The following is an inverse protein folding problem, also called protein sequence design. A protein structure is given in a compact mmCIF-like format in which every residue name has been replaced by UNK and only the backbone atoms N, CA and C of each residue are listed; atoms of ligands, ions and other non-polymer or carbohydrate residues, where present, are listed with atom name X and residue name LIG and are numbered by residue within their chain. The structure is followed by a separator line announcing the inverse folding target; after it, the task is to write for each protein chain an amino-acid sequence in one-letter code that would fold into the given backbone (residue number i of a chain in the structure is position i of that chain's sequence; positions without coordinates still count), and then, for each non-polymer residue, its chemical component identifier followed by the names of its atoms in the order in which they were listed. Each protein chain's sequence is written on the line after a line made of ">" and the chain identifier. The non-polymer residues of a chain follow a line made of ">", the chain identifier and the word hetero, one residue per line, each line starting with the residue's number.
data_IF_256238940061
#
_entry.id   IF_256238940061
#
_cell.length_a   1.000
_cell.length_b   1.000
_cell.length_c   1.000
_cell.angle_alpha   90.00
_cell.angle_beta   90.00
_cell.angle_gamma   90.00
#
_symmetry.space_group_name_H-M   'P 1'
#
loop_
_entity.id
_entity.type
_entity.pdbx_description
1 polymer ?
#
# COMPACT_ATOMS: atom_id res chain seq x y z
N UNK A 1 11.91 -8.53 18.01
CA UNK A 1 11.31 -6.90 17.96
C UNK A 1 9.88 -7.45 17.37
N UNK A 2 9.29 -6.53 17.91
CA UNK A 2 7.00 -6.41 17.68
C UNK A 2 7.64 -5.85 16.22
N UNK A 3 6.74 -6.10 15.27
CA UNK A 3 6.39 -5.68 14.03
C UNK A 3 4.70 -4.75 14.72
N UNK A 4 4.36 -3.84 13.30
CA UNK A 4 3.45 -3.36 13.69
C UNK A 4 2.51 -3.00 12.40
N UNK A 5 1.12 -3.82 12.37
CA UNK A 5 0.37 -3.64 11.30
C UNK A 5 -0.91 -2.89 11.04
N UNK A 6 -1.85 -2.80 10.51
CA UNK A 6 -3.27 -2.71 10.45
C UNK A 6 -3.83 -4.03 9.43
N UNK A 7 -4.92 -4.24 10.06
CA UNK A 7 -5.64 -5.66 9.46
C UNK A 7 -7.00 -5.34 9.28
N UNK A 8 -7.68 -5.27 7.96
CA UNK A 8 -9.08 -5.22 7.92
C UNK A 8 -9.67 -6.59 7.93
N UNK A 9 -10.79 -6.32 8.97
CA UNK A 9 -11.45 -7.32 9.72
C UNK A 9 -12.66 -7.53 8.25
N UNK A 10 -12.80 -7.96 7.28
CA UNK A 10 -13.81 -7.73 6.06
C UNK A 10 -14.22 -6.82 5.10
N UNK A 11 -14.61 -6.00 4.19
CA UNK A 11 -15.12 -5.00 3.60
C UNK A 11 -15.69 -4.32 4.76
N UNK A 12 -15.11 -2.88 5.02
CA UNK A 12 -15.90 -1.84 5.75
C UNK A 12 -15.97 -2.44 7.58
N UNK A 13 -14.99 -3.41 7.69
CA UNK A 13 -15.09 -4.08 8.93
C UNK A 13 -16.20 -4.59 9.60
N UNK A 14 -17.15 -4.91 8.37
CA UNK A 14 -18.16 -5.92 8.69
C UNK A 14 -18.24 -7.12 9.67
N UNK A 15 -16.87 -7.61 9.65
CA UNK A 15 -16.65 -8.79 11.20
C UNK A 15 -15.63 -8.57 12.44
N UNK A 16 -15.57 -7.36 12.54
CA UNK A 16 -15.07 -6.37 13.53
C UNK A 16 -15.33 -7.27 14.73
N UNK A 17 -16.60 -6.80 15.00
CA UNK A 17 -17.31 -7.43 16.34
C UNK A 17 -16.66 -8.77 16.49
N UNK A 18 -17.36 -9.47 15.55
CA UNK A 18 -17.00 -11.05 15.61
C UNK A 18 -15.62 -11.36 15.98
N UNK A 19 -14.71 -11.23 15.42
CA UNK A 19 -13.05 -10.71 15.53
C UNK A 19 -12.69 -10.08 17.42
N UNK A 20 -13.51 -9.13 17.38
CA UNK A 20 -13.26 -8.85 18.83
C UNK A 20 -13.38 -9.24 19.89
N UNK A 21 -14.91 -10.04 19.54
CA UNK A 21 -15.54 -10.75 20.87
C UNK A 21 -14.63 -12.08 20.51
N UNK A 22 -14.51 -12.30 19.35
CA UNK A 22 -13.74 -14.04 19.46
C UNK A 22 -12.22 -14.20 19.46
N UNK A 23 -11.28 -13.00 19.88
CA UNK A 23 -10.71 -13.10 20.47
C UNK A 23 -9.31 -13.76 18.51
N UNK A 24 -9.81 -13.06 17.20
CA UNK A 24 -9.10 -13.65 16.54
C UNK A 24 -9.06 -12.27 15.07
N UNK A 25 -8.03 -12.70 14.27
CA UNK A 25 -8.16 -12.00 13.39
C UNK A 25 -7.90 -13.02 12.04
N UNK A 26 -8.55 -12.98 10.71
CA UNK A 26 -8.61 -14.11 9.82
C UNK A 26 -8.85 -13.19 8.24
N UNK A 27 -8.37 -13.86 7.29
CA UNK A 27 -8.60 -13.33 5.79
C UNK A 27 -9.87 -14.61 5.00
N UNK A 28 -10.54 -14.10 4.33
CA UNK A 28 -11.57 -15.12 3.32
C UNK A 28 -11.38 -14.67 1.47
N UNK A 29 -11.13 -15.26 1.12
CA UNK A 29 -10.94 -15.26 -0.14
C UNK A 29 -11.24 -16.21 -0.96
N UNK A 30 -12.41 -17.08 -0.68
CA UNK A 30 -12.63 -18.29 -0.81
C UNK A 30 -11.83 -19.58 -0.99
N UNK A 31 -10.64 -19.27 -0.51
CA UNK A 31 -9.42 -20.62 0.00
C UNK A 31 -9.81 -21.76 0.71
N UNK A 32 -10.77 -22.37 0.90
CA UNK A 32 -11.15 -23.35 1.61
C UNK A 32 -10.54 -24.13 2.06
N UNK A 33 -9.50 -24.27 2.07
CA UNK A 33 -8.62 -25.32 2.69
C UNK A 33 -7.45 -24.71 4.08
N UNK A 34 -7.44 -26.05 4.68
CA UNK A 34 -6.23 -25.48 5.40
C UNK A 34 -4.28 -25.95 4.64
N UNK A 35 -4.32 -24.39 5.44
CA UNK A 35 -2.84 -24.02 4.30
C UNK A 35 -1.50 -25.01 5.43
N UNK A 36 -1.75 -25.24 6.23
CA UNK A 36 -0.77 -26.01 7.41
C UNK A 36 0.04 -26.51 6.00
N UNK A 37 1.31 -25.92 6.51
CA UNK A 37 2.75 -27.20 5.49
C UNK A 37 2.51 -26.71 4.17
N UNK A 38 1.94 -25.60 3.72
CA UNK A 38 1.50 -25.32 2.47
C UNK A 38 2.13 -23.47 2.27
N UNK A 39 2.59 -23.17 3.16
CA UNK A 39 3.03 -21.78 4.12
C UNK A 39 4.37 -21.63 3.89
N UNK A 40 4.88 -21.01 2.41
CA UNK A 40 6.08 -21.28 1.88
C UNK A 40 7.11 -19.81 3.09
N UNK A 41 8.44 -19.68 2.70
CA UNK A 41 8.84 -18.47 3.58
C UNK A 41 8.78 -17.29 2.47
N UNK A 42 8.63 -17.00 1.66
CA UNK A 42 8.32 -15.94 0.88
C UNK A 42 6.68 -15.90 0.25
N UNK A 43 6.26 -15.10 -0.15
CA UNK A 43 4.82 -14.66 -0.63
C UNK A 43 4.89 -14.64 -1.84
N UNK A 44 6.07 -15.02 -2.68
CA UNK A 44 6.13 -15.23 -4.56
C UNK A 44 5.61 -16.73 -4.47
N UNK A 45 6.30 -18.03 -4.18
CA UNK A 45 5.59 -18.95 -3.83
C UNK A 45 4.56 -19.71 -3.70
N UNK A 46 3.94 -19.10 -3.01
CA UNK A 46 2.42 -18.95 -2.32
C UNK A 46 1.84 -18.53 -3.54
N UNK A 47 1.32 -17.31 -4.43
CA UNK A 47 0.70 -16.82 -4.89
C UNK A 47 0.91 -17.49 -6.48
N UNK A 48 2.30 -18.26 -6.44
CA UNK A 48 2.48 -18.67 -8.01
C UNK A 48 1.65 -20.30 -7.82
N UNK A 49 1.16 -20.80 -6.08
CA UNK A 49 -0.02 -21.98 -6.04
C UNK A 49 -1.23 -21.82 -6.26
N UNK A 50 -1.65 -20.67 -5.58
CA UNK A 50 -2.98 -19.80 -5.29
C UNK A 50 -3.26 -19.10 -5.86
N UNK A 51 -2.87 -17.67 -6.75
CA UNK A 51 -3.35 -17.11 -7.83
C UNK A 51 -4.29 -17.88 -8.73
N UNK A 52 -3.70 -18.62 -9.09
CA UNK A 52 -4.76 -19.38 -10.23
C UNK A 52 -6.05 -20.16 -9.73
N UNK A 53 -6.02 -20.88 -8.58
CA UNK A 53 -7.12 -21.47 -7.78
C UNK A 53 -7.92 -20.27 -7.42
N UNK A 54 -7.73 -19.38 -6.93
CA UNK A 54 -8.35 -18.00 -7.04
C UNK A 54 -8.95 -17.33 -7.94
N UNK A 55 -8.10 -17.48 -9.07
CA UNK A 55 -8.92 -16.70 -10.29
C UNK A 55 -9.67 -17.45 -11.22
N UNK A 56 -9.59 -19.45 -10.71
CA UNK A 56 -10.68 -19.68 -10.88
C UNK A 56 -12.25 -20.07 -10.37
N UNK A 57 -12.36 -19.76 -8.65
CA UNK A 57 -13.08 -19.32 -8.05
C UNK A 57 -13.90 -17.70 -8.31
N UNK A 58 -12.98 -17.32 -8.85
CA UNK A 58 -13.30 -15.45 -9.32
C UNK A 58 -12.62 -15.15 -10.52
N UNK A 59 -13.72 -15.98 -11.64
CA UNK A 59 -13.10 -15.97 -13.10
C UNK A 59 -13.43 -14.24 -13.56
N UNK A 60 -14.24 -13.21 -13.04
CA UNK A 60 -13.88 -12.16 -13.65
C UNK A 60 -13.08 -10.82 -12.93
N UNK A 61 -12.13 -11.54 -11.68
CA UNK A 61 -11.04 -10.77 -11.02
C UNK A 61 -10.11 -11.18 -12.07
N UNK A 62 -9.26 -10.03 -11.56
CA UNK A 62 -7.92 -9.79 -12.69
C UNK A 62 -6.63 -10.59 -11.50
N UNK A 63 -5.45 -10.66 -12.34
CA UNK A 63 -4.52 -11.01 -11.67
C UNK A 63 -3.47 -10.38 -10.55
N UNK A 64 -3.83 -9.02 -10.74
CA UNK A 64 -3.62 -8.45 -9.69
C UNK A 64 -4.91 -8.25 -8.14
N UNK A 65 -5.77 -8.55 -8.65
CA UNK A 65 -7.04 -8.80 -7.35
C UNK A 65 -6.54 -10.22 -6.85
N UNK A 66 -6.13 -11.51 -7.54
CA UNK A 66 -5.63 -12.45 -7.10
C UNK A 66 -4.32 -12.46 -6.16
N UNK A 67 -2.96 -11.54 -6.94
CA UNK A 67 -1.93 -11.59 -6.20
C UNK A 67 -2.40 -11.44 -4.55
N UNK A 68 -2.74 -10.03 -4.75
CA UNK A 68 -3.33 -9.10 -3.57
C UNK A 68 -3.87 -9.96 -2.44
N UNK A 69 -5.26 -10.48 -2.92
CA UNK A 69 -5.30 -11.90 -2.12
C UNK A 69 -5.01 -12.42 -1.38
N UNK A 70 -3.57 -13.18 -2.59
CA UNK A 70 -3.24 -14.21 -1.75
C UNK A 70 -1.95 -13.56 -0.91
N UNK A 71 -1.50 -12.82 -1.28
CA UNK A 71 -0.48 -12.18 -0.49
C UNK A 71 -0.96 -11.69 1.43
N UNK A 72 -2.14 -11.30 1.33
CA UNK A 72 -3.06 -10.86 2.33
C UNK A 72 -3.12 -12.33 3.04
N UNK A 73 -3.55 -13.41 2.24
CA UNK A 73 -4.30 -14.41 3.22
C UNK A 73 -2.57 -15.06 3.77
N UNK A 74 -1.05 -15.17 2.62
CA UNK A 74 -0.46 -15.51 3.52
C UNK A 74 0.37 -14.66 4.39
N UNK A 75 0.43 -13.12 4.07
CA UNK A 75 0.49 -12.10 5.26
C UNK A 75 0.10 -13.07 6.51
N UNK A 76 -1.37 -12.65 6.86
CA UNK A 76 -2.01 -13.34 8.05
C UNK A 76 -1.44 -15.06 8.90
N UNK A 77 -1.46 -15.85 7.74
CA UNK A 77 -1.57 -16.85 7.79
C UNK A 77 0.43 -17.66 8.17
N UNK A 78 1.27 -16.85 7.73
CA UNK A 78 2.65 -17.17 7.91
C UNK A 78 3.70 -16.21 8.24
N UNK A 79 3.32 -14.63 7.86
CA UNK A 79 4.23 -13.61 8.14
C UNK A 79 4.00 -12.71 9.26
N UNK A 80 2.83 -12.61 9.95
CA UNK A 80 2.34 -12.03 11.12
C UNK A 80 2.67 -13.14 12.02
N UNK A 81 3.26 -12.65 13.55
CA UNK A 81 3.66 -13.42 14.31
C UNK A 81 3.50 -13.46 15.55
N UNK A 82 3.53 -14.13 16.85
CA UNK A 82 3.41 -13.82 17.91
C UNK A 82 3.98 -12.77 18.69
N UNK A 83 3.49 -11.65 19.28
CA UNK A 83 3.89 -10.74 19.45
C UNK A 83 4.12 -9.67 18.89
N UNK A 84 3.67 -9.40 18.10
CA UNK A 84 2.97 -8.14 16.33
C UNK A 84 1.93 -7.65 17.11
N UNK A 85 1.63 -6.59 16.90
CA UNK A 85 0.62 -5.19 17.63
C UNK A 85 0.32 -4.74 16.11
N UNK A 86 -1.51 -4.79 15.98
CA UNK A 86 -2.29 -4.99 14.99
C UNK A 86 -3.31 -3.66 15.42
N UNK A 87 -3.44 -2.56 14.28
CA UNK A 87 -3.95 -2.16 14.68
C UNK A 87 -5.93 -2.37 13.67
N UNK A 88 -7.25 -2.71 14.24
CA UNK A 88 -7.71 -2.89 13.40
C UNK A 88 -9.23 -2.33 12.99
N UNK A 89 -9.34 -1.60 12.14
CA UNK A 89 -10.65 -0.23 12.78
C UNK A 89 -12.13 -1.20 12.88
N UNK A 90 -12.80 -0.71 13.47
CA UNK A 90 -13.94 -0.75 14.16
C UNK A 90 -15.68 -0.48 13.08
N UNK A 91 -14.94 0.39 12.06
CA UNK A 91 -16.46 0.77 11.30
C UNK A 91 -16.61 2.36 11.49
N UNK A 92 -16.11 2.55 12.84
CA UNK A 92 -16.94 4.00 13.29
C UNK A 92 -15.56 5.25 13.33
N UNK A 93 -14.31 4.99 12.72
CA UNK A 93 -13.93 5.70 12.48
C UNK A 93 -12.46 5.75 13.84
N UNK A 94 -12.35 4.51 14.62
CA UNK A 94 -11.55 4.25 15.87
C UNK A 94 -11.36 2.55 15.03
N UNK A 95 -9.55 2.50 16.03
CA UNK A 95 -8.76 1.21 15.81
C UNK A 95 -8.59 0.81 16.71
N UNK A 96 -8.84 -0.39 17.01
CA UNK A 96 -8.70 -1.05 18.52
C UNK A 96 -7.42 -1.72 18.37
N UNK A 97 -6.65 -2.18 18.83
CA UNK A 97 -5.08 -2.56 19.11
C UNK A 97 -5.90 -3.68 19.82
N UNK A 98 -4.70 -4.63 19.20
CA UNK A 98 -4.45 -5.99 19.40
C UNK A 98 -3.21 -6.68 19.28
N UNK A 99 -2.62 -7.41 20.12
CA UNK A 99 -1.19 -8.54 20.42
C UNK A 99 -1.61 -9.59 19.43
N UNK A 100 -1.07 -9.82 18.31
CA UNK A 100 -0.99 -11.80 18.16
C UNK A 100 -0.69 -12.66 18.85
N UNK A 101 -1.42 -13.96 19.68
CA UNK A 101 -1.01 -14.44 20.66
C UNK A 101 -0.47 -15.66 20.04
N UNK A 102 -1.54 -16.59 18.87
CA UNK A 102 -1.44 -17.78 18.19
C UNK A 102 -0.60 -18.12 17.02
N UNK A 103 -0.09 -19.14 16.39
CA UNK A 103 0.70 -19.61 15.30
C UNK A 103 -1.10 -20.21 14.11
N UNK A 104 -0.86 -19.85 13.27
CA UNK A 104 -2.06 -20.37 12.59
C UNK A 104 -2.90 -21.48 12.81
N UNK A 105 -3.99 -21.24 12.48
CA UNK A 105 -5.25 -22.27 12.36
C UNK A 105 -6.04 -21.95 11.27
N UNK A 106 -7.01 -22.88 11.30
CA UNK A 106 -7.91 -22.96 9.86
C UNK A 106 -9.25 -23.13 10.44
N UNK A 107 -10.02 -22.18 10.58
CA UNK A 107 -11.48 -22.20 11.15
C UNK A 107 -12.29 -22.48 9.95
N UNK A 108 -12.50 -24.60 10.18
CA UNK A 108 -13.71 -24.35 8.73
C UNK A 108 -14.88 -24.42 8.86
N UNK A 109 -15.73 -24.01 8.02
CA UNK A 109 -16.74 -23.53 7.37
C UNK A 109 -17.45 -22.47 8.40
N UNK A 110 -16.50 -21.12 8.94
CA UNK A 110 -16.10 -19.70 9.44
C UNK A 110 -15.87 -18.76 8.76
N UNK A 111 -16.34 -17.77 9.35
CA UNK A 111 -15.82 -16.33 8.10
C UNK A 111 -14.10 -15.92 8.46
N UNK A 112 -13.78 -15.61 7.83
CA UNK A 112 -12.27 -15.61 8.14
C UNK A 112 -11.37 -16.77 8.45
N UNK A 113 -11.57 -17.85 7.53
CA UNK A 113 -11.34 -19.10 7.95
C UNK A 113 -9.57 -19.40 8.51
N UNK A 114 -9.07 -18.32 7.88
CA UNK A 114 -7.28 -18.05 7.64
C UNK A 114 -7.07 -17.45 9.04
N UNK A 115 -7.01 -17.76 9.92
CA UNK A 115 -6.83 -16.84 11.67
C UNK A 115 -5.35 -16.71 12.27
N UNK A 116 -5.58 -16.41 12.54
CA UNK A 116 -4.21 -15.84 14.06
C UNK A 116 -5.05 -15.85 15.33
N UNK A 117 -4.58 -15.95 16.80
CA UNK A 117 -5.67 -15.37 17.47
C UNK A 117 -4.99 -14.08 18.04
N UNK A 118 -5.48 -13.50 18.85
CA UNK A 118 -5.47 -12.44 19.35
C UNK A 118 -5.75 -11.79 20.45
N UNK A 119 -5.22 -11.21 21.77
CA UNK A 119 -5.36 -10.66 22.05
C UNK A 119 -5.79 -9.10 22.36
N UNK A 120 -7.03 -9.40 21.91
CA UNK A 120 -7.62 -7.95 21.99
C UNK A 120 -7.22 -6.78 23.17
N UNK A 121 -6.77 -5.21 23.17
CA UNK A 121 -6.97 -4.81 24.01
C UNK A 121 -7.98 -3.89 24.25
N UNK A 122 -8.51 -3.21 25.68
CA UNK A 122 -9.75 -2.37 25.31
C UNK A 122 -8.64 -0.97 25.28
N UNK A 123 -8.20 -0.76 24.18
CA UNK A 123 -7.55 0.91 23.95
C UNK A 123 -7.85 0.54 21.94
N UNK A 124 -8.65 2.26 22.16
CA UNK A 124 -8.56 2.59 21.00
C UNK A 124 -7.94 4.21 20.71
N UNK A 125 -7.39 3.67 19.37
CA UNK A 125 -6.96 4.96 18.92
C UNK A 125 -8.00 5.51 18.11
N UNK A 126 -8.59 6.83 17.53
CA UNK A 126 -9.52 7.79 17.25
C UNK A 126 -8.69 7.84 15.69
N UNK A 127 -8.84 8.10 14.60
CA UNK A 127 -8.23 8.27 13.32
C UNK A 127 -7.94 9.70 13.29
N UNK A 128 -8.76 10.72 13.81
CA UNK A 128 -8.32 11.59 14.09
C UNK A 128 -6.96 12.04 15.16
N UNK A 129 -7.11 11.44 15.79
CA UNK A 129 -5.28 11.39 16.49
C UNK A 129 -4.70 11.04 15.55
N UNK A 130 -4.23 10.44 14.80
CA UNK A 130 -2.99 9.75 14.23
C UNK A 130 -2.78 11.13 13.75
N UNK A 131 -1.22 10.78 13.19
CA UNK A 131 -0.48 11.98 12.18
C UNK A 131 -1.09 11.72 10.68
N UNK A 132 -0.82 12.91 9.93
CA UNK A 132 -1.05 12.16 8.73
C UNK A 132 -0.41 11.18 7.80
N UNK A 133 0.90 11.11 7.96
CA UNK A 133 1.42 9.85 7.88
C UNK A 133 1.33 8.60 8.15
N UNK A 134 0.78 8.38 9.27
CA UNK A 134 -0.18 7.29 9.86
C UNK A 134 -1.13 6.98 9.69
N UNK A 135 -2.07 8.06 9.16
CA UNK A 135 -4.05 7.91 8.78
C UNK A 135 -3.56 7.72 7.24
N UNK A 136 -2.51 7.95 6.40
CA UNK A 136 -2.40 7.45 5.34
C UNK A 136 -2.05 5.79 5.40
N UNK A 137 -0.75 5.50 5.97
CA UNK A 137 -0.66 4.35 5.92
C UNK A 137 -1.77 3.03 6.40
N UNK A 138 -2.12 3.77 7.39
CA UNK A 138 -3.37 3.29 8.41
C UNK A 138 -4.91 2.85 7.24
N UNK A 139 -4.75 3.77 6.34
CA UNK A 139 -5.86 4.43 5.58
C UNK A 139 -5.61 3.58 3.88
N UNK A 140 -4.45 3.00 3.60
CA UNK A 140 -4.12 2.13 2.96
C UNK A 140 -5.60 0.87 2.53
N UNK A 141 -6.00 0.91 1.22
CA UNK A 141 -6.94 -0.12 0.88
C UNK A 141 -6.82 -1.58 1.29
N UNK A 142 -5.43 -2.26 1.19
CA UNK A 142 -5.14 -3.63 1.18
C UNK A 142 -5.61 -4.34 2.88
N UNK A 143 -5.97 -5.56 2.61
CA UNK A 143 -6.48 -5.92 3.83
C UNK A 143 -5.24 -6.23 5.45
N UNK A 144 -4.04 -6.02 4.50
CA UNK A 144 -3.21 -5.90 5.37
C UNK A 144 -2.03 -5.16 5.11
N UNK A 145 -1.54 -4.20 6.15
CA UNK A 145 -0.33 -3.16 5.50
C UNK A 145 0.40 -3.19 7.05
N UNK A 146 1.82 -3.19 6.53
CA UNK A 146 3.24 -2.89 7.46
C UNK A 146 2.88 -1.70 7.55
N UNK A 147 2.97 -1.15 9.06
CA UNK A 147 3.17 0.23 9.84
C UNK A 147 4.26 0.48 10.26
N UNK A 148 5.37 -0.59 10.57
CA UNK A 148 6.76 -0.17 11.37
C UNK A 148 7.13 0.73 11.23
N UNK A 149 7.55 1.80 10.21
CA UNK A 149 7.92 2.96 10.02
C UNK A 149 7.17 4.41 11.32
N UNK A 150 5.99 3.48 11.97
CA UNK A 150 5.10 4.48 12.72
C UNK A 150 5.11 3.90 13.92
N UNK A 151 5.98 2.81 13.98
CA UNK A 151 5.84 2.13 15.68
C UNK A 151 6.04 3.50 16.83
N UNK A 152 6.91 4.21 16.93
CA UNK A 152 7.13 5.70 18.30
C UNK A 152 5.56 6.36 18.33
N UNK A 153 5.30 6.53 16.92
CA UNK A 153 3.90 7.32 17.13
C UNK A 153 2.74 6.41 17.67
N UNK A 154 2.86 5.07 16.82
CA UNK A 154 1.85 3.84 17.65
C UNK A 154 1.77 3.48 19.27
N UNK A 155 3.06 3.05 19.83
CA UNK A 155 3.73 3.26 20.55
C UNK A 155 3.26 4.42 21.86
N UNK A 156 3.30 5.66 21.71
CA UNK A 156 3.07 6.93 22.29
C UNK A 156 1.63 7.16 22.51
N UNK A 157 0.75 6.49 21.22
CA UNK A 157 -0.63 6.26 21.15
C UNK A 157 -1.50 4.93 21.99
N UNK A 158 -0.64 4.34 22.25
CA UNK A 158 -1.34 3.43 23.03
C UNK A 158 -1.03 4.06 24.64
N UNK A 159 0.01 3.95 24.75
CA UNK A 159 0.21 4.29 26.09
C UNK A 159 -0.38 5.65 26.64
N UNK A 160 -1.52 6.19 26.28
CA UNK A 160 -2.24 7.06 26.30
C UNK A 160 -1.17 8.62 26.29
N UNK A 161 -0.34 8.65 25.63
CA UNK A 161 0.87 10.14 25.55
C UNK A 161 -0.32 10.94 24.39
N UNK A 162 -0.55 11.98 24.25
CA UNK A 162 -0.93 13.33 23.28
C UNK A 162 0.44 12.55 22.14
N UNK A 163 -0.50 12.30 21.06
CA UNK A 163 0.59 12.22 19.79
C UNK A 163 1.35 13.18 19.96
N UNK A 164 2.57 13.15 19.76
CA UNK A 164 3.72 14.49 19.82
C UNK A 164 3.48 14.51 18.14
N UNK A 165 2.54 15.56 18.30
CA UNK A 165 2.75 16.33 16.58
C UNK A 165 4.31 16.74 16.62
N UNK A 166 4.75 16.46 15.69
CA UNK A 166 6.12 17.52 15.20
C UNK A 166 5.58 18.85 15.07
N UNK A 167 6.18 19.47 15.75
CA UNK A 167 6.21 21.12 16.15
C UNK A 167 6.92 21.42 14.62
N UNK A 168 6.22 22.27 14.10
CA UNK A 168 7.23 22.74 13.22
C UNK A 168 8.14 23.92 13.60
N UNK A 169 9.60 23.51 13.20
CA UNK A 169 10.77 24.10 13.63
C UNK A 169 10.67 25.77 13.12
N UNK A 170 10.53 26.51 13.99
CA UNK A 170 10.09 27.70 13.45
C UNK A 170 11.51 28.71 13.36
N UNK A 171 12.13 28.55 11.98
CA UNK A 171 13.05 28.46 11.69
C UNK A 171 13.46 30.61 11.59
N UNK A 172 14.02 31.02 12.35
CA UNK A 172 14.23 32.34 12.21
C UNK A 172 14.71 32.64 10.71
N UNK A 173 13.96 33.80 10.04
CA UNK A 173 14.44 34.68 8.48
C UNK A 173 14.71 33.96 7.17
N UNK A 174 13.75 33.62 6.33
CA UNK A 174 14.35 33.41 4.72
C UNK A 174 13.73 32.34 4.49
N UNK A 175 12.99 31.66 5.19
CA UNK A 175 12.62 30.10 4.44
C UNK A 175 11.20 29.68 4.36
N UNK A 176 10.56 30.95 3.49
CA UNK A 176 8.88 30.81 3.25
C UNK A 176 9.06 29.80 2.00
N UNK A 177 9.70 30.08 0.80
CA UNK A 177 10.03 29.34 0.03
C UNK A 177 10.30 27.99 -0.38
N UNK A 178 11.20 27.73 0.69
CA UNK A 178 11.30 26.34 0.86
C UNK A 178 10.93 25.64 1.79
N UNK A 179 9.74 25.79 2.48
CA UNK A 179 8.97 25.01 3.33
C UNK A 179 7.76 24.76 2.73
N UNK A 180 7.01 26.26 1.99
CA UNK A 180 5.86 25.39 1.16
C UNK A 180 6.24 24.71 0.17
N UNK A 181 7.69 24.51 -0.68
CA UNK A 181 7.46 23.75 -1.72
C UNK A 181 7.90 22.20 -0.82
N UNK A 182 8.41 21.80 0.36
CA UNK A 182 8.83 20.90 1.26
C UNK A 182 7.97 20.57 1.74
N UNK A 183 6.74 21.15 2.24
CA UNK A 183 5.62 20.81 2.64
C UNK A 183 4.31 20.09 1.33
N UNK A 184 4.59 20.27 0.36
CA UNK A 184 3.96 20.28 -1.07
C UNK A 184 4.57 19.11 -1.33
N UNK A 185 6.14 18.98 -1.52
CA UNK A 185 6.83 17.82 -1.55
C UNK A 185 6.69 16.49 -1.21
N UNK A 186 6.38 16.41 0.14
CA UNK A 186 6.02 15.44 1.13
C UNK A 186 5.10 14.69 1.14
N UNK A 187 4.29 15.39 0.25
CA UNK A 187 2.86 14.80 -0.05
C UNK A 187 2.59 14.96 -1.87
N UNK A 188 4.18 14.39 -2.72
CA UNK A 188 3.96 14.65 -3.88
C UNK A 188 2.78 13.52 -4.68
N UNK A 189 3.04 12.08 -4.09
CA UNK A 189 1.97 10.73 -4.26
C UNK A 189 0.58 11.44 -4.26
N UNK A 190 0.35 11.69 -3.24
CA UNK A 190 -1.07 12.01 -2.42
C UNK A 190 -1.75 13.63 -3.65
N UNK A 191 -0.94 14.36 -3.72
CA UNK A 191 -1.29 15.32 -4.48
C UNK A 191 -1.62 15.26 -6.07
N UNK A 192 -0.59 13.83 -6.71
CA UNK A 192 -0.88 13.29 -7.65
C UNK A 192 -1.40 12.88 -8.17
N UNK A 193 -2.18 11.59 -6.94
CA UNK A 193 -3.59 11.05 -6.61
C UNK A 193 -4.73 11.51 -7.25
N UNK A 194 -4.58 12.45 -5.92
CA UNK A 194 -5.71 13.61 -5.92
C UNK A 194 -6.24 14.19 -7.11
N UNK A 195 -5.24 14.65 -7.81
CA UNK A 195 -5.12 15.18 -8.96
C UNK A 195 -5.03 14.59 -10.85
N UNK A 196 -4.82 13.60 -10.43
CA UNK A 196 -4.74 12.45 -11.41
C UNK A 196 -5.08 12.89 -12.83
N UNK A 197 -6.89 13.04 -12.60
CA UNK A 197 -7.57 13.28 -14.19
C UNK A 197 -6.92 14.64 -14.65
N UNK A 198 -6.06 15.85 -13.81
CA UNK A 198 -5.49 16.80 -14.44
C UNK A 198 -4.19 16.56 -15.12
N UNK A 199 -3.86 15.47 -14.47
CA UNK A 199 -2.48 15.38 -15.19
C UNK A 199 -1.96 15.01 -16.90
N UNK A 200 -1.01 14.77 -17.18
CA UNK A 200 -1.24 14.01 -18.69
C UNK A 200 -1.28 13.01 -18.42
N UNK A 201 -0.97 12.20 -17.47
CA UNK A 201 -1.22 10.35 -17.70
C UNK A 201 -2.27 10.47 -17.48
N UNK A 202 -3.12 11.39 -16.35
CA UNK A 202 -5.01 11.03 -16.55
C UNK A 202 -5.73 10.83 -17.87
N UNK A 203 -4.99 11.68 -18.82
CA UNK A 203 -5.55 11.47 -20.37
C UNK A 203 -5.80 10.03 -20.70
N UNK A 204 -4.63 9.44 -20.52
CA UNK A 204 -4.34 8.05 -20.96
C UNK A 204 -4.95 6.85 -20.03
N UNK A 205 -4.69 7.05 -18.82
CA UNK A 205 -4.46 6.28 -17.83
C UNK A 205 -5.29 6.70 -16.47
N UNK A 206 -5.51 5.05 -15.72
CA UNK A 206 -6.67 5.45 -14.97
C UNK A 206 -5.75 4.83 -13.51
N UNK A 207 -5.40 5.34 -12.66
CA UNK A 207 -4.67 4.64 -11.31
C UNK A 207 -5.95 3.14 -10.75
N UNK A 208 -4.79 1.97 -10.92
CA UNK A 208 -5.71 0.62 -10.82
C UNK A 208 -6.32 0.69 -9.36
N UNK A 209 -7.48 0.41 -9.89
CA UNK A 209 -8.54 -0.04 -8.88
C UNK A 209 -9.08 -1.52 -9.14
N UNK A 210 -9.55 -2.03 -8.20
CA UNK A 210 -9.93 -3.59 -7.79
C UNK A 210 -11.29 -3.04 -7.59
N UNK A 211 -12.93 -3.51 -7.52
CA UNK A 211 -14.31 -2.85 -7.42
C UNK A 211 -14.21 -1.85 -6.39
N UNK A 212 -13.68 -0.46 -7.31
CA UNK A 212 -13.88 0.58 -7.16
C UNK A 212 -12.80 1.26 -6.37
N UNK A 213 -12.02 0.08 -5.69
CA UNK A 213 -11.62 0.85 -4.81
C UNK A 213 -9.89 0.88 -5.13
N UNK A 214 -9.36 1.76 -5.03
CA UNK A 214 -8.05 2.59 -5.89
C UNK A 214 -7.00 1.77 -5.01
N UNK A 215 -6.52 0.12 -5.72
CA UNK A 215 -5.57 -0.29 -4.86
C UNK A 215 -4.01 -0.31 -6.06
N UNK A 216 -3.83 0.59 -6.81
CA UNK A 216 -2.72 1.01 -7.42
C UNK A 216 -1.96 1.91 -6.50
N UNK A 217 -2.03 3.09 -5.44
CA UNK A 217 -1.13 3.73 -4.72
C UNK A 217 -0.47 2.75 -3.88
N UNK A 218 0.89 2.99 -4.03
CA UNK A 218 2.16 2.35 -3.09
C UNK A 218 1.34 0.63 -2.75
N UNK A 219 1.86 0.45 -4.26
CA UNK A 219 1.28 -1.02 -4.55
C UNK A 219 2.61 -2.21 -4.20
N UNK A 220 2.26 -3.12 -3.67
CA UNK A 220 3.08 -3.80 -2.74
C UNK A 220 3.44 -4.99 -3.98
N UNK A 221 5.35 -4.82 -4.05
CA UNK A 221 5.77 -5.73 -4.56
C UNK A 221 6.90 -6.69 -3.97
N UNK A 222 7.37 -8.02 -4.41
CA UNK A 222 8.82 -8.45 -3.81
C UNK A 222 9.92 -7.85 -3.57
N UNK A 223 10.45 -6.83 -4.03
CA UNK A 223 10.79 -5.54 -3.88
C UNK A 223 11.14 -3.96 -3.39
N UNK A 224 10.06 -4.22 -2.57
CA UNK A 224 9.50 -2.66 -2.26
C UNK A 224 8.02 -2.51 -2.82
N UNK A 225 7.45 -1.77 -1.61
CA UNK A 225 6.10 -0.75 -2.86
C UNK A 225 6.52 -0.12 -3.67
N UNK A 226 5.71 0.03 -5.32
CA UNK A 226 6.22 0.89 -6.36
C UNK A 226 5.04 2.00 -6.07
N UNK A 227 5.25 3.25 -6.35
CA UNK A 227 4.49 4.57 -6.16
C UNK A 227 3.10 4.80 -6.53
N UNK A 228 3.14 4.44 -7.82
CA UNK A 228 1.53 4.16 -8.45
C UNK A 228 1.63 3.01 -9.91
N UNK A 229 0.92 2.14 -9.55
CA UNK A 229 0.26 1.53 -10.76
C UNK A 229 -1.04 1.66 -11.41
N UNK A 230 -1.20 2.07 -12.55
CA UNK A 230 -1.67 2.79 -13.32
C UNK A 230 -2.45 1.64 -14.19
N UNK A 231 -3.54 1.34 -14.85
CA UNK A 231 -3.96 1.07 -16.63
C UNK A 231 -4.46 1.45 -17.26
N UNK A 232 -3.93 1.86 -18.91
CA UNK A 232 -4.66 1.89 -19.94
C UNK A 232 -6.22 2.38 -20.13
N UNK A 233 -6.92 3.22 -20.10
CA UNK A 233 -8.42 3.40 -20.43
C UNK A 233 -8.94 2.40 -21.32
N UNK A 234 -7.89 1.83 -22.23
CA UNK A 234 -8.14 0.59 -23.44
C UNK A 234 -7.85 -0.40 -22.98
N UNK A 235 -7.51 -0.78 -21.51
CA UNK A 235 -7.07 -1.77 -20.74
C UNK A 235 -5.95 -3.12 -21.29
N UNK A 236 -5.19 -2.18 -22.20
CA UNK A 236 -4.04 -3.05 -23.01
C UNK A 236 -2.69 -2.94 -22.98
N UNK A 237 -2.60 -1.77 -21.68
CA UNK A 237 -1.32 -1.24 -20.73
C UNK A 237 -1.40 -1.66 -19.42
N UNK A 238 -0.58 -1.78 -18.73
CA UNK A 238 -0.07 -1.50 -17.46
C UNK A 238 1.23 0.04 -17.44
N UNK A 239 0.78 1.08 -16.45
CA UNK A 239 2.03 1.80 -16.54
C UNK A 239 2.63 1.92 -15.01
N UNK A 240 3.59 1.44 -14.90
CA UNK A 240 4.67 1.73 -13.96
C UNK A 240 4.91 3.41 -13.28
N UNK A 241 4.70 3.83 -11.88
CA UNK A 241 5.15 5.60 -11.74
C UNK A 241 5.93 5.48 -10.81
N UNK A 242 6.47 5.50 -11.05
CA UNK A 242 8.31 5.93 -9.92
C UNK A 242 8.57 7.48 -9.77
N UNK A 243 8.30 7.79 -8.44
CA UNK A 243 8.32 9.45 -7.76
C UNK A 243 10.01 9.89 -7.25
N UNK A 244 10.26 10.51 -7.95
CA UNK A 244 11.07 11.42 -7.22
C UNK A 244 11.16 13.25 -6.42
N UNK A 245 11.34 13.10 -5.48
CA UNK A 245 10.88 14.60 -4.91
C UNK A 245 11.78 16.14 -5.32
N UNK A 246 12.91 15.13 -5.86
CA UNK A 246 14.47 16.41 -6.28
C UNK A 246 14.51 15.86 -7.49
N UNK A 247 15.90 16.11 -7.80
CA UNK A 247 16.82 15.66 -9.44
C UNK A 247 16.62 14.24 -8.98
N UNK A 248 16.18 13.51 -10.36
CA UNK A 248 16.27 12.10 -10.51
C UNK A 248 17.54 11.43 -10.32
N UNK A 249 18.26 10.74 -9.74
CA UNK A 249 19.53 9.96 -10.03
C UNK A 249 18.95 8.84 -11.53
N UNK A 250 20.18 8.39 -12.25
CA UNK A 250 20.30 6.82 -13.14
C UNK A 250 20.03 5.75 -12.03
N UNK A 251 19.83 5.59 -10.72
CA UNK A 251 19.87 4.64 -9.95
C UNK A 251 18.13 4.32 -9.90
N UNK A 252 17.90 5.10 -10.76
CA UNK A 252 15.73 4.99 -10.74
C UNK A 252 15.33 4.38 -11.16
N UNK A 253 16.76 4.38 -12.51
CA UNK A 253 16.21 2.98 -13.87
C UNK A 253 16.27 1.70 -13.46
N UNK A 254 17.15 1.20 -12.31
CA UNK A 254 17.19 0.19 -12.09
C UNK A 254 15.97 -0.06 -11.23
N UNK A 255 15.10 0.99 -10.01
CA UNK A 255 14.33 0.64 -9.69
C UNK A 255 12.87 0.41 -10.21
N UNK A 256 12.94 1.52 -11.30
CA UNK A 256 11.58 1.18 -12.25
C UNK A 256 11.34 -0.29 -13.13
N UNK A 257 12.72 -0.58 -13.60
CA UNK A 257 12.81 -1.44 -13.84
C UNK A 257 12.67 -3.24 -13.12
N UNK A 258 12.96 -3.00 -11.92
CA UNK A 258 12.26 -3.70 -11.34
C UNK A 258 10.62 -4.23 -11.37
N UNK A 259 10.25 -2.88 -11.05
CA UNK A 259 8.99 -3.24 -10.72
C UNK A 259 8.17 -3.25 -11.46
N UNK A 260 8.57 -2.71 -12.98
CA UNK A 260 8.38 -3.57 -14.56
C UNK A 260 8.68 -4.74 -14.70
N UNK A 261 9.18 -5.33 -14.74
CA UNK A 261 9.24 -6.86 -14.61
C UNK A 261 8.67 -7.59 -13.57
N UNK A 262 8.18 -7.10 -12.14
CA UNK A 262 7.46 -7.72 -11.00
C UNK A 262 5.84 -7.28 -12.06
N UNK A 263 5.41 -6.25 -12.52
CA UNK A 263 4.10 -6.65 -13.34
C UNK A 263 4.06 -7.19 -14.37
N UNK A 264 5.29 -7.26 -15.34
CA UNK A 264 5.26 -7.95 -16.59
C UNK A 264 4.89 -9.31 -16.00
N UNK A 265 5.98 -9.97 -15.20
CA UNK A 265 5.37 -11.54 -14.79
C UNK A 265 4.26 -11.75 -13.88
N UNK A 266 4.02 -10.93 -12.84
CA UNK A 266 3.00 -11.47 -11.89
C UNK A 266 1.83 -10.68 -11.91
N UNK A 267 1.53 -9.77 -12.99
CA UNK A 267 0.59 -9.01 -13.08
C UNK A 267 -0.16 -8.95 -14.57
N UNK A 268 0.39 -8.44 -15.34
CA UNK A 268 0.22 -8.46 -16.62
C UNK A 268 -0.62 -9.52 -17.29
N UNK A 269 -2.12 -9.98 -18.20
CA UNK A 269 -2.79 -10.51 -18.43
C UNK A 269 -2.17 -11.28 -20.12
N UNK A 270 -3.00 -12.08 -20.63
CA UNK A 270 -2.37 -12.18 -22.13
C UNK A 270 -2.99 -11.07 -22.88
N UNK A 271 -1.58 -10.71 -23.49
CA UNK A 271 -1.83 -9.58 -24.54
C UNK A 271 -1.62 -7.95 -24.34
N UNK A 272 -1.46 -7.64 -22.81
CA UNK A 272 -1.06 -6.68 -21.89
C UNK A 272 0.28 -6.29 -22.36
N UNK A 273 0.81 -5.35 -22.12
CA UNK A 273 2.35 -4.77 -21.96
C UNK A 273 2.92 -3.39 -21.14
N UNK A 274 4.01 -3.55 -20.14
CA UNK A 274 4.33 -2.76 -19.09
C UNK A 274 4.77 -1.31 -19.86
N UNK A 275 4.65 -0.43 -18.93
CA UNK A 275 4.91 0.59 -19.62
C UNK A 275 5.81 1.45 -18.43
N UNK A 276 6.77 2.07 -18.48
CA UNK A 276 7.10 2.93 -17.00
C UNK A 276 7.12 4.52 -17.04
N UNK A 277 6.86 5.07 -16.00
CA UNK A 277 7.16 6.91 -15.89
C UNK A 277 7.75 7.18 -14.74
N UNK A 278 9.00 7.74 -15.37
CA UNK A 278 9.83 8.42 -13.92
C UNK A 278 9.17 9.59 -14.10
N UNK A 279 8.78 10.32 -13.08
CA UNK A 279 8.25 11.40 -12.41
C UNK A 279 9.04 12.45 -11.88
N UNK A 280 9.67 14.25 -12.16
CA UNK A 280 10.76 14.10 -11.23
C UNK A 280 11.31 15.65 -11.27
N UNK A 281 11.90 16.43 -10.44
CA UNK A 281 11.65 17.85 -10.68
C UNK A 281 12.61 18.21 -11.53
N UNK A 282 13.89 17.57 -12.00
CA UNK A 282 14.49 17.94 -12.88
C UNK A 282 15.42 16.36 -13.17
N UNK A 283 16.06 16.47 -14.33
CA UNK A 283 16.87 15.51 -14.63
C UNK A 283 18.42 16.08 -15.00
N UNK A 284 19.14 14.91 -15.10
CA UNK A 284 20.60 15.53 -15.58
C UNK A 284 20.49 14.57 -17.13
N UNK A 285 22.28 14.41 -17.38
CA UNK A 285 22.39 13.96 -18.44
C UNK A 285 22.35 12.21 -18.71
N UNK A 286 23.41 12.00 -16.99
CA UNK A 286 23.06 10.50 -16.84
C UNK A 286 22.10 9.71 -17.11
N UNK A 287 20.66 10.54 -16.34
CA UNK A 287 19.47 9.50 -16.54
C UNK A 287 19.07 9.75 -17.72
N UNK A 288 19.16 10.95 -18.68
CA UNK A 288 18.38 11.07 -19.99
C UNK A 288 19.55 9.78 -21.18
N UNK A 289 20.70 9.77 -20.27
CA UNK A 289 21.23 9.09 -21.59
C UNK A 289 20.54 7.30 -21.39
N UNK A 290 20.74 6.61 -19.72
CA UNK A 290 20.14 6.02 -19.31
C UNK A 290 18.83 5.67 -19.53
N UNK A 291 17.77 6.11 -19.86
CA UNK A 291 16.48 6.02 -20.12
C UNK A 291 16.23 6.25 -21.75
N UNK A 292 17.45 7.01 -22.70
CA UNK A 292 17.76 6.50 -23.99
C UNK A 292 17.00 5.41 -24.64
N UNK A 293 17.91 4.48 -23.69
CA UNK A 293 18.12 3.15 -24.03
C UNK A 293 17.46 2.15 -23.51
N UNK A 294 15.93 2.63 -22.82
CA UNK A 294 14.75 1.69 -22.55
C UNK A 294 13.64 2.61 -22.31
N UNK A 295 13.36 2.58 -24.33
CA UNK A 295 12.30 3.45 -24.34
C UNK A 295 10.83 3.07 -23.97
N UNK A 296 10.43 1.63 -23.29
CA UNK A 296 9.38 1.80 -22.55
C UNK A 296 9.37 3.00 -21.42
N UNK A 297 10.61 3.18 -20.78
CA UNK A 297 10.10 4.35 -20.07
C UNK A 297 10.30 5.39 -20.32
N UNK A 298 9.58 6.33 -19.90
CA UNK A 298 9.15 7.94 -20.05
C UNK A 298 9.77 8.81 -18.94
N UNK A 299 10.07 9.77 -18.97
CA UNK A 299 10.58 10.80 -18.06
C UNK A 299 9.05 11.69 -18.13
N UNK A 300 9.05 12.64 -17.16
CA UNK A 300 8.13 13.29 -17.16
C UNK A 300 8.58 14.27 -16.03
N UNK A 301 8.25 15.76 -15.98
CA UNK A 301 8.78 16.96 -15.06
C UNK A 301 7.57 17.20 -14.45
N UNK A 302 7.78 17.16 -12.76
CA UNK A 302 6.69 18.06 -12.30
C UNK A 302 6.80 19.55 -12.48
N UNK A 303 5.58 20.60 -12.23
CA UNK A 303 6.01 21.71 -11.98
C UNK A 303 4.65 22.56 -10.72
N UNK A 304 5.34 22.66 -9.54
CA UNK A 304 4.10 23.67 -9.08
C UNK A 304 4.66 25.08 -9.14
N UNK A 305 3.00 25.52 -9.23
CA UNK A 305 2.90 26.69 -9.06
C UNK A 305 1.81 27.44 -8.26
N UNK A 306 2.11 28.02 -7.75
CA UNK A 306 0.93 29.10 -6.86
C UNK A 306 0.83 30.56 -6.65
N UNK A 307 -0.03 30.77 -7.25
CA UNK A 307 -0.85 32.57 -7.43
C UNK A 307 -1.78 32.43 -6.73
N UNK A 308 -1.41 33.82 -5.57
CA UNK A 308 -2.39 33.99 -4.98
C UNK A 308 -2.72 36.34 -5.52
N UNK A 309 -3.64 36.19 -6.38
CA UNK A 309 -4.49 37.45 -6.47
C UNK A 309 -5.37 38.55 -5.51
N UNK A 310 -4.95 39.44 -5.62
CA UNK A 310 -5.61 40.39 -4.69
C UNK A 310 -6.98 40.22 -5.29
N UNK A 311 -8.47 40.37 -4.90
CA UNK A 311 -9.58 40.67 -5.04
C UNK A 311 -9.97 41.95 -5.83
#
# INVERSE_FOLDING_TARGET
>A
MKNYYRVMLGRKSMHARECFEGGFIGTDFGIHEDLSGKLPESVRPFNRAYAPIYLQLHPEKSKVAAGLACAAIWTVSKMLRPGDILLSPDGTGRYRVGAIEGEYWYATGAVLPHRRTVIWHDIYIDRAAMSEPLRNSTGSIGTVSNINVHAEEIESLIGGLPAISPQPIMTSEGLVEDAVAFGMEKHLEDFLVANWGQTELGRDWEIYADEGELVGQQFPTDTGALDILAISKDRKRLLVVELKKGRASDAVVGQILRYMGYVQEELAEAGQTVEGAVIALDDDQRIRRALAMVPAVRFYRYRVSFQLIPA
#
